data_IF_956529953201
#
_entry.id   IF_956529953201
#
_cell.length_a   1.000
_cell.length_b   1.000
_cell.length_c   1.000
_cell.angle_alpha   90.00
_cell.angle_beta   90.00
_cell.angle_gamma   90.00
#
_symmetry.space_group_name_H-M   'P 1'
#
loop_
_entity.id
_entity.type
_entity.pdbx_description
1 polymer ?
#
# COMPACT_ATOMS: atom_id res chain seq x y z
N UNK A 1 -8.24 5.18 -8.77
CA UNK A 1 -7.06 5.28 -7.90
C UNK A 1 -7.41 4.17 -7.03
N UNK A 2 -6.12 3.45 -6.70
CA UNK A 2 -6.27 2.23 -6.25
C UNK A 2 -5.44 2.17 -4.94
N UNK A 3 -5.17 1.81 -4.16
CA UNK A 3 -4.65 1.59 -2.93
C UNK A 3 -4.16 0.24 -2.34
N UNK A 4 -3.03 -0.38 -2.31
CA UNK A 4 -2.66 -2.14 -1.98
C UNK A 4 -2.24 -1.54 -0.79
N UNK A 5 -3.11 -2.35 0.46
CA UNK A 5 -2.32 -2.46 1.71
C UNK A 5 -1.69 -3.39 1.54
N UNK A 6 -0.23 -3.44 2.33
CA UNK A 6 0.78 -4.07 2.79
C UNK A 6 1.31 -4.15 4.07
N UNK A 7 2.34 -5.13 4.72
CA UNK A 7 2.91 -5.30 5.95
C UNK A 7 1.66 -5.31 7.23
N UNK A 8 2.14 -4.48 7.91
CA UNK A 8 0.87 -4.30 9.14
C UNK A 8 0.15 -4.02 9.19
N UNK A 9 -0.29 -2.79 8.41
CA UNK A 9 -1.31 -2.10 8.02
C UNK A 9 -2.19 -3.25 7.68
N UNK A 10 -1.81 -4.36 6.34
CA UNK A 10 -2.44 -4.97 6.38
C UNK A 10 -2.56 -6.42 7.06
N UNK A 11 -1.78 -6.96 7.58
CA UNK A 11 -1.98 -7.81 8.98
C UNK A 11 -3.04 -7.42 9.98
N UNK A 12 -3.28 -5.90 10.21
CA UNK A 12 -4.08 -5.57 11.35
C UNK A 12 -5.42 -5.31 10.61
N UNK A 13 -5.63 -5.71 9.61
CA UNK A 13 -6.97 -5.08 8.77
C UNK A 13 -7.56 -7.21 8.77
N UNK A 14 -6.49 -7.48 8.33
CA UNK A 14 -6.80 -9.09 7.82
C UNK A 14 -7.20 -9.93 9.48
N UNK A 15 -5.98 -9.90 10.28
CA UNK A 15 -5.80 -10.78 11.57
C UNK A 15 -6.40 -9.86 12.96
N UNK A 16 -6.36 -8.22 12.95
CA UNK A 16 -6.66 -7.33 14.20
C UNK A 16 -5.65 -7.27 15.15
N UNK A 17 -4.62 -8.02 14.21
CA UNK A 17 -3.14 -7.78 15.34
C UNK A 17 -2.28 -6.49 14.27
N UNK A 18 -1.80 -5.76 15.09
CA UNK A 18 -1.27 -4.59 14.54
C UNK A 18 0.17 -4.86 14.71
N UNK A 19 1.33 -5.29 14.15
CA UNK A 19 2.87 -5.70 14.90
C UNK A 19 3.50 -4.44 14.71
N UNK A 20 2.59 -3.27 14.24
CA UNK A 20 4.00 -2.20 13.79
C UNK A 20 2.47 -0.73 13.46
N UNK A 21 3.47 0.65 14.09
CA UNK A 21 2.11 1.86 13.59
C UNK A 21 2.56 2.50 12.30
N UNK A 22 3.71 2.38 11.71
CA UNK A 22 3.45 2.66 10.41
C UNK A 22 2.49 2.11 9.52
N UNK A 23 2.32 2.43 8.05
CA UNK A 23 1.12 2.44 7.18
C UNK A 23 2.14 1.92 5.73
N UNK A 24 2.34 0.77 5.20
CA UNK A 24 3.12 0.07 4.15
C UNK A 24 2.14 0.53 2.91
N UNK A 25 2.30 0.71 2.24
CA UNK A 25 0.87 0.52 0.91
C UNK A 25 1.72 0.82 -0.75
N UNK A 26 1.23 0.39 -1.73
CA UNK A 26 1.20 0.82 -2.85
C UNK A 26 0.07 1.67 -3.28
N UNK A 27 0.46 2.57 -4.31
CA UNK A 27 -0.70 3.44 -4.77
C UNK A 27 -1.04 3.09 -6.29
N UNK A 28 -1.79 3.08 -7.01
CA UNK A 28 -2.07 2.98 -8.52
C UNK A 28 -2.55 4.01 -8.68
N UNK A 29 -2.16 4.35 -9.96
CA UNK A 29 -3.05 5.70 -10.28
C UNK A 29 -3.43 5.15 -11.55
N UNK A 30 -4.72 5.59 -12.12
CA UNK A 30 -4.95 5.51 -13.16
C UNK A 30 -3.90 5.99 -14.90
N UNK A 31 -3.79 5.45 -15.70
CA UNK A 31 -3.32 5.42 -17.26
C UNK A 31 -3.41 6.95 -17.35
N UNK A 32 -2.60 7.93 -17.65
CA UNK A 32 -2.69 9.53 -17.70
C UNK A 32 -2.79 9.80 -16.50
N UNK A 33 -2.88 9.53 -15.31
CA UNK A 33 -2.66 10.21 -13.45
C UNK A 33 -1.60 10.40 -13.15
N UNK A 34 -0.18 9.56 -13.96
CA UNK A 34 0.79 9.97 -13.27
C UNK A 34 1.55 11.01 -12.93
N UNK A 35 1.05 12.09 -13.43
CA UNK A 35 1.99 13.51 -13.52
C UNK A 35 0.70 14.40 -12.09
N UNK A 36 0.10 13.36 -11.73
CA UNK A 36 -0.67 13.84 -10.24
C UNK A 36 0.37 12.88 -8.92
N UNK A 37 1.39 12.40 -9.47
CA UNK A 37 2.52 11.83 -8.41
C UNK A 37 2.48 12.66 -6.95
N UNK A 38 2.97 13.96 -7.71
CA UNK A 38 3.55 15.03 -6.93
C UNK A 38 2.32 15.63 -5.39
N UNK A 39 1.15 15.49 -6.38
CA UNK A 39 0.19 15.65 -5.67
C UNK A 39 -0.17 14.80 -4.54
N UNK A 40 -0.16 13.03 -4.82
CA UNK A 40 -0.13 12.26 -3.72
C UNK A 40 0.81 12.21 -2.86
N UNK A 41 1.48 12.32 -3.37
CA UNK A 41 3.06 13.05 -2.29
C UNK A 41 2.45 13.58 -1.02
N UNK A 42 2.46 14.96 -2.06
CA UNK A 42 2.21 16.46 -1.02
C UNK A 42 0.85 15.95 0.13
N UNK A 43 0.32 15.43 -0.25
CA UNK A 43 -1.20 14.96 0.35
C UNK A 43 -0.93 13.57 1.38
N UNK A 44 -0.24 12.77 1.11
CA UNK A 44 0.71 11.95 2.09
C UNK A 44 1.56 12.52 2.98
N UNK A 45 2.24 13.37 2.86
CA UNK A 45 2.86 13.89 3.60
C UNK A 45 2.45 15.09 4.57
N UNK A 46 1.34 16.18 4.25
CA UNK A 46 0.37 16.72 5.17
C UNK A 46 -0.38 15.85 5.90
N UNK A 47 -1.16 14.47 5.31
CA UNK A 47 -1.25 13.28 6.46
C UNK A 47 -1.19 13.06 7.29
N UNK A 48 0.97 12.79 7.43
CA UNK A 48 1.43 12.09 7.99
C UNK A 48 2.17 13.06 9.24
N UNK A 49 2.25 14.33 8.36
CA UNK A 49 2.50 15.70 9.44
C UNK A 49 0.89 16.35 10.42
N UNK A 50 -0.06 15.77 9.81
CA UNK A 50 -1.25 15.92 10.76
C UNK A 50 -1.54 14.83 11.83
N UNK A 51 -1.62 13.71 11.34
CA UNK A 51 -1.50 12.24 12.40
C UNK A 51 -0.25 11.61 13.52
N UNK A 52 0.65 12.32 12.95
CA UNK A 52 1.98 11.27 13.14
C UNK A 52 1.88 9.88 13.36
N UNK A 53 1.11 9.51 12.04
CA UNK A 53 1.37 8.15 11.48
C UNK A 53 2.26 8.01 10.48
N UNK A 54 3.73 7.57 10.18
CA UNK A 54 4.36 6.78 9.04
C UNK A 54 3.70 6.13 8.43
N UNK A 55 4.16 7.23 7.01
CA UNK A 55 3.49 6.35 5.63
C UNK A 55 4.90 5.89 4.94
N UNK A 56 4.87 4.14 4.51
CA UNK A 56 6.06 4.37 3.37
C UNK A 56 5.29 3.81 2.48
N UNK A 57 5.10 4.37 0.52
CA UNK A 57 4.67 4.29 0.23
C UNK A 57 5.33 3.50 -1.30
N UNK A 58 4.95 3.47 -2.23
CA UNK A 58 5.55 3.69 -3.59
C UNK A 58 4.22 3.03 -5.18
N UNK A 59 4.51 3.54 -6.06
CA UNK A 59 3.93 3.41 -7.27
C UNK A 59 3.24 2.20 -7.19
N UNK A 60 4.13 1.31 -6.88
CA UNK A 60 3.80 -0.22 -7.22
C UNK A 60 4.44 -1.39 -6.31
N UNK A 61 3.95 -2.06 -5.99
CA UNK A 61 4.12 -3.44 -4.83
C UNK A 61 6.17 -4.32 -5.35
N UNK A 62 5.95 -4.21 -6.73
CA UNK A 62 7.66 -4.21 -6.97
C UNK A 62 8.48 -3.13 -6.23
N UNK A 63 7.90 -2.10 -6.17
CA UNK A 63 9.06 -1.84 -5.17
C UNK A 63 9.29 -1.62 -4.07
N UNK A 64 8.73 -2.65 -3.27
CA UNK A 64 8.74 -3.31 -1.98
C UNK A 64 9.47 -4.11 -1.54
N UNK A 65 10.10 -5.16 -2.73
CA UNK A 65 11.28 -6.21 -1.94
C UNK A 65 11.91 -6.68 -3.53
N UNK A 66 13.34 -7.16 -3.66
CA UNK A 66 14.20 -6.95 -4.59
C UNK A 66 13.52 -8.32 -5.69
N UNK A 67 12.42 -9.15 -5.07
CA UNK A 67 11.71 -10.06 -5.87
C UNK A 67 10.43 -9.44 -6.91
N UNK A 68 10.06 -9.32 -8.13
CA UNK A 68 8.98 -8.91 -8.81
C UNK A 68 8.20 -9.63 -8.30
N UNK A 69 6.87 -9.07 -7.94
CA UNK A 69 6.01 -10.38 -7.50
C UNK A 69 4.93 -10.16 -8.74
N UNK A 70 5.17 -10.45 -10.26
CA UNK A 70 4.33 -10.41 -11.70
C UNK A 70 2.63 -10.48 -10.99
N UNK A 71 2.20 -11.09 -10.13
CA UNK A 71 0.89 -11.58 -10.24
C UNK A 71 0.28 -11.16 -8.87
N UNK A 72 0.81 -9.98 -8.24
CA UNK A 72 0.59 -9.91 -7.10
C UNK A 72 -0.66 -9.54 -7.06
N UNK A 73 -0.96 -8.09 -8.04
CA UNK A 73 -2.78 -8.01 -8.56
C UNK A 73 -3.93 -9.09 -8.38
N UNK A 74 -3.40 -10.03 -9.06
CA UNK A 74 -4.42 -11.26 -8.53
C UNK A 74 -4.48 -11.47 -7.43
N UNK A 75 -3.54 -11.13 -6.19
CA UNK A 75 -3.39 -11.96 -5.03
C UNK A 75 -3.74 -10.56 -4.19
N UNK A 76 -4.64 -9.53 -4.52
CA UNK A 76 -5.33 -8.51 -3.63
C UNK A 76 -6.71 -9.17 -3.71
N UNK A 77 -7.49 -8.86 -2.20
CA UNK A 77 -8.88 -8.81 -1.95
C UNK A 77 -9.19 -7.35 -1.90
N UNK A 78 -10.54 -7.31 -1.93
CA UNK A 78 -10.93 -6.08 -2.01
C UNK A 78 -11.48 -5.64 -0.55
N UNK A 79 -11.17 -4.52 -0.17
CA UNK A 79 -11.39 -4.02 2.01
C UNK A 79 -12.89 -3.13 1.69
N UNK A 80 -12.34 -1.72 1.48
CA UNK A 80 -13.08 -0.49 1.21
C UNK A 80 -13.09 0.13 0.21
N UNK A 81 -13.98 0.95 0.55
CA UNK A 81 -14.00 2.17 -0.99
C UNK A 81 -14.29 3.34 0.17
N UNK A 82 -13.88 4.61 -0.78
CA UNK A 82 -13.22 5.87 -0.12
C UNK A 82 -13.83 6.46 -1.31
N UNK A 83 -15.08 6.95 -1.33
CA UNK A 83 -14.83 7.70 -2.95
C UNK A 83 -14.84 7.01 -3.91
N UNK A 84 -13.62 7.81 -4.72
CA UNK A 84 -12.90 7.23 -5.66
C UNK A 84 -11.74 6.50 -5.53
N UNK A 85 -11.50 6.39 -4.36
CA UNK A 85 -10.41 5.65 -3.94
C UNK A 85 -10.78 4.31 -3.15
N UNK A 86 -10.27 2.76 -3.92
CA UNK A 86 -10.54 2.04 -3.97
C UNK A 86 -8.97 1.04 -2.88
N UNK A 87 -9.43 0.17 -1.64
CA UNK A 87 -8.53 -0.06 -0.86
C UNK A 87 -8.70 -1.47 -0.83
N UNK A 88 -7.57 -2.48 -1.48
CA UNK A 88 -7.37 -3.64 -1.44
C UNK A 88 -6.34 -3.59 -0.40
N UNK A 89 -6.73 -5.11 -0.15
CA UNK A 89 -5.52 -5.95 0.66
C UNK A 89 -4.61 -7.20 0.01
N UNK A 90 -3.64 -6.86 0.06
CA UNK A 90 -2.31 -7.73 -0.31
C UNK A 90 -2.34 -9.25 0.62
N UNK A 91 -2.26 -10.16 -0.37
CA UNK A 91 -2.24 -11.58 0.33
C UNK A 91 -0.54 -11.69 1.52
N UNK A 92 -1.02 -12.26 2.49
CA UNK A 92 -0.28 -12.09 3.99
C UNK A 92 1.18 -12.91 3.09
N UNK A 93 0.65 -14.19 2.21
CA UNK A 93 1.77 -14.59 1.50
C UNK A 93 3.03 -14.13 1.08
N UNK A 94 2.11 -13.31 -0.02
CA UNK A 94 3.06 -12.89 -0.76
C UNK A 94 4.07 -11.47 -0.11
N UNK A 95 3.24 -10.41 0.83
CA UNK A 95 4.03 -9.64 1.44
C UNK A 95 5.47 -10.12 2.26
N UNK A 96 5.04 -11.16 2.65
CA UNK A 96 6.00 -11.92 3.50
C UNK A 96 7.45 -12.11 2.70
N UNK A 97 7.10 -12.67 1.49
CA UNK A 97 8.14 -12.55 0.95
C UNK A 97 8.83 -11.37 0.48
N UNK A 98 8.23 -10.36 0.45
CA UNK A 98 8.70 -8.91 -0.30
C UNK A 98 9.37 -8.43 0.96
N UNK A 99 9.33 -9.08 2.67
CA UNK A 99 9.78 -8.59 3.61
C UNK A 99 10.89 -9.50 3.92
N UNK A 100 11.22 -10.88 3.44
CA UNK A 100 12.04 -11.88 3.85
C UNK A 100 13.27 -11.38 2.33
N UNK A 101 12.88 -10.10 1.61
CA UNK A 101 14.21 -10.27 0.57
C UNK A 101 15.12 -8.99 0.92
N UNK A 102 14.52 -8.11 2.31
CA UNK A 102 15.39 -6.75 2.92
C UNK A 102 16.83 -7.38 3.21
#
# INVERSE_FOLDING_TARGET
MTIVLTGAAAAAVWGHVRPSVDIDFAVQLRTGEKKNWEKVEAAIERTVRLTGIQANYAEDIDRWGLVTLLDYKRRTRPYRRFGLLQVRLLDPAYWSIGKMTR
#
